data_IF_590059919593
#
_entry.id   IF_590059919593
#
_cell.length_a   1.000
_cell.length_b   1.000
_cell.length_c   1.000
_cell.angle_alpha   90.00
_cell.angle_beta   90.00
_cell.angle_gamma   90.00
#
_symmetry.space_group_name_H-M   'P 1'
#
loop_
_entity.id
_entity.type
_entity.pdbx_description
1 polymer ?
#
# COMPACT_ATOMS: atom_id res chain seq x y z
N UNK A 1 -33.76 -14.86 1.29
CA UNK A 1 -32.59 -15.69 1.13
C UNK A 1 -33.03 -16.72 0.49
N UNK A 2 -31.75 -17.63 -0.25
CA UNK A 2 -31.63 -18.51 -1.27
C UNK A 2 -30.10 -18.90 -0.86
N UNK A 3 -30.74 -20.43 -0.70
CA UNK A 3 -29.29 -21.10 -0.38
C UNK A 3 -29.34 -22.75 -1.39
N UNK A 4 -28.27 -23.29 -1.43
CA UNK A 4 -28.12 -24.09 -2.27
C UNK A 4 -26.66 -25.09 -1.33
N UNK A 5 -27.14 -26.07 -0.86
CA UNK A 5 -25.91 -27.49 -0.09
C UNK A 5 -25.99 -28.60 -0.36
N UNK A 6 -24.61 -28.98 -0.49
CA UNK A 6 -24.07 -30.21 -0.60
C UNK A 6 -23.52 -31.11 0.71
N UNK A 7 -23.56 -31.80 1.00
CA UNK A 7 -23.35 -32.71 2.19
C UNK A 7 -22.35 -34.20 1.82
N UNK A 8 -21.49 -35.00 2.16
CA UNK A 8 -20.40 -35.59 1.88
C UNK A 8 -19.90 -35.99 3.81
N UNK A 9 -20.81 -37.11 4.60
CA UNK A 9 -20.18 -37.32 5.39
C UNK A 9 -20.42 -36.22 6.45
N UNK A 10 -18.97 -35.57 7.10
CA UNK A 10 -19.00 -34.35 7.75
C UNK A 10 -18.66 -33.14 7.40
N UNK A 11 -18.55 -33.36 5.99
CA UNK A 11 -18.04 -31.91 5.08
C UNK A 11 -19.28 -31.69 4.95
N UNK A 12 -19.49 -30.18 4.21
CA UNK A 12 -20.67 -30.10 3.21
C UNK A 12 -20.11 -28.44 2.66
N UNK A 13 -21.01 -27.98 1.57
CA UNK A 13 -20.99 -27.11 1.02
C UNK A 13 -21.84 -25.74 0.82
N UNK A 14 -21.82 -25.03 0.56
CA UNK A 14 -23.20 -24.10 0.38
C UNK A 14 -22.93 -22.59 -0.38
N UNK A 15 -24.03 -22.30 -1.16
CA UNK A 15 -23.96 -21.09 -1.57
C UNK A 15 -25.45 -20.56 -1.25
N UNK A 16 -25.07 -19.35 -0.82
CA UNK A 16 -26.37 -18.55 0.19
C UNK A 16 -26.03 -16.91 -0.82
N UNK A 17 -27.99 -16.37 -1.42
CA UNK A 17 -27.80 -15.37 -1.76
C UNK A 17 -28.53 -14.45 -0.64
N UNK A 18 -28.47 -13.28 -0.71
CA UNK A 18 -30.03 -12.50 0.10
C UNK A 18 -29.84 -11.06 -0.70
N UNK A 19 -30.99 -10.55 -1.31
CA UNK A 19 -31.50 -9.13 -1.67
C UNK A 19 -32.22 -8.91 -0.69
N UNK A 20 -32.18 -7.47 -0.14
CA UNK A 20 -32.83 -6.45 0.43
C UNK A 20 -33.00 -5.13 0.65
N UNK A 21 -34.56 -4.87 -0.04
CA UNK A 21 -34.95 -3.50 -0.46
C UNK A 21 -35.75 -2.88 0.86
N UNK A 22 -35.26 -1.83 1.11
CA UNK A 22 -35.92 -0.89 2.46
C UNK A 22 -36.27 0.26 2.16
N UNK A 23 -37.46 0.98 1.89
CA UNK A 23 -37.94 2.35 1.91
C UNK A 23 -38.42 2.71 2.97
N UNK A 24 -38.44 3.84 3.89
CA UNK A 24 -39.34 4.08 4.72
C UNK A 24 -39.75 5.73 4.37
N UNK A 25 -40.86 6.23 4.72
CA UNK A 25 -42.05 7.24 4.73
C UNK A 25 -40.92 8.55 4.98
N UNK A 26 -39.94 8.46 5.64
CA UNK A 26 -39.17 9.66 6.22
C UNK A 26 -37.90 10.10 5.45
N UNK A 27 -38.23 8.91 3.93
CA UNK A 27 -37.29 9.05 2.97
C UNK A 27 -35.91 8.27 3.22
N UNK A 28 -35.92 7.74 4.23
CA UNK A 28 -34.57 6.95 5.12
C UNK A 28 -34.66 5.51 4.08
N UNK A 29 -33.44 4.55 3.33
CA UNK A 29 -33.76 3.30 2.94
C UNK A 29 -32.36 2.81 2.34
N UNK A 30 -32.42 1.79 2.04
CA UNK A 30 -31.50 1.50 1.79
C UNK A 30 -31.18 -0.33 0.74
N UNK A 31 -30.83 -0.64 -0.02
CA UNK A 31 -30.63 -1.77 -0.76
C UNK A 31 -29.37 -2.59 -0.14
N UNK A 32 -29.70 -3.84 -0.15
CA UNK A 32 -28.02 -4.84 -0.42
C UNK A 32 -28.36 -6.07 -0.22
N UNK A 33 -27.50 -6.06 -1.11
CA UNK A 33 -27.04 -8.02 -2.13
C UNK A 33 -25.76 -8.48 -1.10
N UNK A 34 -26.05 -9.90 -0.51
CA UNK A 34 -24.95 -10.71 -0.31
C UNK A 34 -24.85 -11.89 -1.21
N UNK A 35 -24.31 -11.78 -1.65
CA UNK A 35 -23.80 -13.48 -1.77
C UNK A 35 -22.44 -14.08 -1.09
N UNK A 36 -22.43 -15.58 -0.65
CA UNK A 36 -21.66 -15.94 0.32
C UNK A 36 -21.80 -17.47 -0.32
N UNK A 37 -20.60 -18.12 0.01
CA UNK A 37 -20.35 -19.60 -0.49
C UNK A 37 -19.04 -19.89 1.01
N UNK A 38 -19.22 -21.28 1.08
CA UNK A 38 -18.42 -21.90 2.14
C UNK A 38 -18.26 -23.33 2.48
N UNK A 39 -17.22 -23.55 2.78
CA UNK A 39 -16.99 -25.06 3.48
C UNK A 39 -16.70 -25.28 4.45
N UNK A 40 -17.66 -26.60 4.97
CA UNK A 40 -17.38 -27.29 6.40
C UNK A 40 -16.37 -28.11 6.27
N UNK A 41 -15.29 -28.06 6.63
CA UNK A 41 -14.31 -29.26 6.47
C UNK A 41 -13.00 -29.30 8.01
N UNK A 42 -13.59 -30.75 8.55
CA UNK A 42 -13.26 -31.16 9.64
C UNK A 42 -13.68 -30.55 10.85
N UNK A 43 -14.68 -30.22 10.88
CA UNK A 43 -15.32 -29.15 11.99
C UNK A 43 -15.25 -27.45 12.00
N UNK A 44 -14.56 -27.37 11.20
CA UNK A 44 -14.05 -26.03 10.91
C UNK A 44 -14.96 -25.65 9.50
N UNK A 45 -15.68 -24.42 9.99
CA UNK A 45 -16.23 -23.60 8.55
C UNK A 45 -15.25 -22.73 7.95
N UNK A 46 -14.97 -22.57 6.83
CA UNK A 46 -14.37 -21.64 5.75
C UNK A 46 -15.27 -20.94 4.79
N UNK A 47 -15.46 -19.47 4.61
CA UNK A 47 -16.22 -18.29 4.08
C UNK A 47 -15.38 -17.44 3.02
N UNK A 48 -16.17 -17.19 1.71
CA UNK A 48 -15.81 -16.14 0.99
C UNK A 48 -17.19 -15.59 0.83
N UNK A 49 -17.21 -14.12 0.35
CA UNK A 49 -18.23 -13.40 -0.10
C UNK A 49 -17.84 -12.32 -0.33
N UNK A 50 -19.28 -11.60 -1.07
CA UNK A 50 -19.39 -10.44 -1.16
C UNK A 50 -20.48 -9.73 -0.84
N UNK A 51 -20.60 -8.71 -0.43
CA UNK A 51 -22.16 -7.35 -0.12
C UNK A 51 -21.53 -6.25 -1.09
N UNK A 52 -23.09 -5.74 -1.37
CA UNK A 52 -23.05 -4.39 -2.25
C UNK A 52 -23.85 -4.15 -1.54
N UNK A 53 -23.73 -2.90 -1.15
CA UNK A 53 -24.68 -1.92 -0.44
C UNK A 53 -25.21 -0.09 -0.72
N UNK A 54 -26.38 0.16 -0.84
CA UNK A 54 -26.20 1.47 -1.02
C UNK A 54 -27.41 2.24 -0.07
N UNK A 55 -27.38 3.14 0.64
CA UNK A 55 -27.86 3.63 2.07
C UNK A 55 -28.24 5.17 1.57
N UNK A 56 -29.34 5.64 1.65
CA UNK A 56 -29.47 6.86 2.34
C UNK A 56 -30.73 7.04 3.29
N UNK A 57 -29.61 7.70 4.32
CA UNK A 57 -29.91 8.17 5.70
C UNK A 57 -29.79 9.54 5.81
N UNK A 58 -30.79 10.25 7.06
CA UNK A 58 -30.69 11.32 7.20
C UNK A 58 -30.23 12.36 5.69
N UNK A 59 -30.28 12.06 4.93
CA UNK A 59 -30.37 12.83 3.37
C UNK A 59 -29.16 12.74 2.73
N UNK A 60 -27.90 11.60 3.63
CA UNK A 60 -26.84 11.26 2.95
C UNK A 60 -26.69 9.96 2.57
N UNK A 61 -26.15 9.95 1.10
CA UNK A 61 -25.62 8.75 0.07
C UNK A 61 -24.82 8.15 0.19
N UNK A 62 -24.46 6.68 0.79
CA UNK A 62 -23.21 5.72 0.82
C UNK A 62 -23.79 4.62 0.24
N UNK A 63 -22.56 4.23 -0.48
CA UNK A 63 -22.47 3.05 -1.20
C UNK A 63 -21.39 2.15 -0.97
N UNK A 64 -21.24 1.25 -0.86
CA UNK A 64 -20.04 0.49 -0.80
C UNK A 64 -20.04 -1.30 -1.35
N UNK A 65 -18.77 -1.42 -1.47
CA UNK A 65 -18.90 -3.15 -1.64
C UNK A 65 -17.91 -3.39 -1.18
N UNK A 66 -17.98 -4.48 -0.67
CA UNK A 66 -17.09 -5.64 0.74
C UNK A 66 -16.71 -7.00 0.20
N UNK A 67 -15.63 -7.37 0.36
CA UNK A 67 -15.05 -8.73 -0.23
C UNK A 67 -14.64 -9.14 1.02
N UNK A 68 -15.21 -10.42 1.01
CA UNK A 68 -14.34 -11.24 2.66
C UNK A 68 -13.79 -12.42 1.81
N UNK A 69 -12.38 -13.30 1.92
CA UNK A 69 -11.75 -13.87 1.09
C UNK A 69 -10.54 -14.23 1.96
N UNK A 70 -9.49 -15.38 1.83
CA UNK A 70 -8.06 -15.43 2.19
C UNK A 70 -7.37 -14.57 1.24
N UNK A 71 -7.58 -15.42 -0.25
CA UNK A 71 -7.29 -14.60 -1.51
C UNK A 71 -8.22 -13.90 -2.48
N UNK A 72 -8.28 -12.55 -2.99
CA UNK A 72 -8.85 -11.98 -3.84
C UNK A 72 -8.08 -11.52 -5.02
N UNK A 73 -8.99 -11.95 -6.01
CA UNK A 73 -8.10 -11.91 -7.44
C UNK A 73 -8.65 -10.86 -8.49
N UNK A 74 -7.88 -9.91 -9.14
CA UNK A 74 -8.95 -9.52 -10.38
C UNK A 74 -8.09 -9.57 -11.65
N UNK A 75 -8.59 -11.00 -12.67
CA UNK A 75 -8.01 -11.24 -13.53
C UNK A 75 -8.35 -10.54 -14.69
N UNK A 76 -7.61 -10.74 -15.72
CA UNK A 76 -7.46 -10.32 -17.36
C UNK A 76 -7.20 -11.51 -18.36
N UNK A 77 -8.56 -12.09 -19.15
CA UNK A 77 -8.04 -12.98 -19.49
C UNK A 77 -6.83 -12.25 -20.98
N UNK A 78 -6.34 -12.18 -21.14
CA UNK A 78 -5.93 -11.32 -22.45
C UNK A 78 -4.42 -12.39 -22.82
N UNK A 79 -5.17 -12.83 -24.30
CA UNK A 79 -4.60 -13.48 -25.22
C UNK A 79 -4.61 -15.28 -24.82
N UNK A 80 -5.36 -15.94 -24.21
CA UNK A 80 -5.80 -16.92 -23.52
C UNK A 80 -5.29 -17.30 -22.12
N UNK A 81 -3.93 -16.58 -21.51
CA UNK A 81 -3.42 -16.64 -20.06
C UNK A 81 -4.27 -15.73 -19.33
N UNK A 82 -4.72 -16.37 -18.28
CA UNK A 82 -5.32 -15.74 -16.66
C UNK A 82 -4.44 -15.01 -16.27
N UNK A 83 -3.94 -14.00 -16.20
CA UNK A 83 -2.85 -13.45 -15.36
C UNK A 83 -3.29 -12.57 -14.64
N UNK A 84 -3.36 -12.30 -13.15
CA UNK A 84 -3.99 -11.56 -11.99
C UNK A 84 -3.25 -10.10 -12.27
N UNK A 85 -3.80 -9.03 -12.18
CA UNK A 85 -3.79 -7.94 -12.04
C UNK A 85 -3.60 -7.27 -10.99
N UNK A 86 -4.45 -7.65 -10.20
CA UNK A 86 -4.40 -7.34 -8.88
C UNK A 86 -4.75 -8.20 -7.85
N UNK A 87 -3.83 -8.46 -6.87
CA UNK A 87 -4.55 -9.69 -5.86
C UNK A 87 -4.18 -9.14 -4.02
N UNK A 88 -5.26 -9.53 -3.43
CA UNK A 88 -4.80 -10.17 -2.03
C UNK A 88 -4.44 -10.96 -1.91
N UNK A 89 -3.56 -11.34 -0.79
CA UNK A 89 -3.16 -12.70 -0.32
C UNK A 89 -2.38 -12.59 1.09
N UNK A 90 -2.98 -13.26 2.09
CA UNK A 90 -1.87 -13.11 3.27
C UNK A 90 -2.08 -12.06 3.68
N UNK A 91 -2.70 -11.16 3.45
CA UNK A 91 -2.75 -9.68 3.93
C UNK A 91 -2.02 -8.58 3.11
N UNK A 92 -1.55 -9.23 2.70
CA UNK A 92 -1.18 -8.28 1.07
C UNK A 92 -1.39 -8.12 0.22
N UNK A 93 -1.30 -6.76 -0.52
CA UNK A 93 -1.29 -6.15 -2.15
C UNK A 93 -0.35 -6.50 -2.79
N UNK A 94 -0.57 -7.39 -3.80
CA UNK A 94 0.39 -7.64 -5.10
C UNK A 94 -0.43 -6.97 -6.37
N UNK A 95 0.17 -5.96 -7.17
CA UNK A 95 -0.29 -5.69 -8.13
C UNK A 95 1.20 -5.50 -9.38
N UNK A 96 1.00 -6.03 -10.23
CA UNK A 96 2.33 -6.42 -11.05
C UNK A 96 2.46 -5.16 -12.07
N UNK A 97 1.48 -4.12 -12.46
CA UNK A 97 2.08 -2.95 -13.19
C UNK A 97 0.86 -1.85 -12.55
N UNK A 98 1.23 -0.68 -12.30
CA UNK A 98 0.30 0.32 -11.59
C UNK A 98 0.17 1.81 -12.69
N UNK A 99 -0.22 2.18 -13.26
CA UNK A 99 -0.72 3.74 -13.86
C UNK A 99 -1.09 4.59 -12.86
N UNK A 100 -0.53 5.24 -12.15
CA UNK A 100 -1.07 5.90 -10.89
C UNK A 100 -0.80 8.16 -11.09
N UNK A 101 -1.86 8.20 -10.83
CA UNK A 101 -1.22 9.62 -11.17
C UNK A 101 -0.89 10.24 -10.06
N UNK A 102 -1.42 10.24 -8.54
CA UNK A 102 -1.03 10.85 -7.13
C UNK A 102 -1.02 9.70 -6.44
N UNK A 103 0.25 9.51 -5.93
CA UNK A 103 0.62 8.63 -4.52
C UNK A 103 0.65 9.55 -3.15
N UNK A 104 0.36 8.79 -1.96
CA UNK A 104 0.53 9.32 -0.95
C UNK A 104 0.67 7.78 -0.15
N UNK A 105 2.00 7.99 0.45
CA UNK A 105 2.52 6.33 0.90
C UNK A 105 3.29 7.04 2.26
N UNK A 106 3.22 6.60 3.14
CA UNK A 106 3.47 6.83 4.60
C UNK A 106 5.14 6.37 4.26
N UNK A 107 5.01 4.81 4.16
CA UNK A 107 6.94 4.14 3.97
C UNK A 107 6.71 3.38 3.01
N UNK A 108 7.57 3.34 2.09
CA UNK A 108 7.89 2.38 1.76
C UNK A 108 9.08 1.51 1.52
N UNK A 109 9.36 -0.30 1.36
CA UNK A 109 10.76 -0.63 1.13
C UNK A 109 10.73 -0.93 -0.30
N UNK A 110 11.50 -0.51 -0.78
CA UNK A 110 12.20 -0.16 -2.25
C UNK A 110 13.06 -1.17 -2.61
N UNK A 111 13.50 -2.37 -3.79
CA UNK A 111 14.31 -3.03 -3.81
C UNK A 111 14.97 -2.44 -4.93
N UNK A 112 14.41 -2.10 -6.07
CA UNK A 112 15.31 -1.20 -7.22
C UNK A 112 14.33 -0.28 -7.28
N UNK A 113 14.97 1.25 -7.46
CA UNK A 113 13.62 1.95 -8.20
C UNK A 113 13.98 2.55 -9.57
N UNK A 114 13.83 2.67 -10.72
CA UNK A 114 13.83 3.77 -11.86
C UNK A 114 13.63 5.21 -11.61
N UNK A 115 13.54 6.76 -11.66
CA UNK A 115 12.79 7.84 -11.42
C UNK A 115 13.64 8.59 -12.41
N UNK A 116 12.97 8.91 -13.64
CA UNK A 116 12.91 10.00 -14.41
C UNK A 116 13.55 11.62 -14.07
N UNK A 117 12.42 11.86 -13.07
CA UNK A 117 12.53 13.08 -12.65
C UNK A 117 12.01 12.97 -11.15
N UNK A 118 12.25 13.65 -10.00
CA UNK A 118 11.93 13.72 -8.63
C UNK A 118 11.93 15.13 -8.13
N UNK A 119 10.89 15.67 -7.59
CA UNK A 119 10.74 16.57 -6.85
C UNK A 119 10.68 16.30 -5.29
N UNK A 120 11.70 16.81 -4.49
CA UNK A 120 11.80 16.38 -3.07
C UNK A 120 11.94 18.25 -2.02
N UNK A 121 10.60 17.70 -1.31
CA UNK A 121 10.28 18.84 -0.52
C UNK A 121 11.36 19.26 0.53
N UNK A 122 11.99 18.17 0.97
CA UNK A 122 12.79 18.18 1.90
C UNK A 122 14.11 17.60 1.92
N UNK A 123 14.94 16.35 1.79
CA UNK A 123 15.69 16.10 1.72
C UNK A 123 15.87 14.68 1.25
N UNK A 124 17.26 13.72 1.01
CA UNK A 124 17.41 12.39 1.13
C UNK A 124 18.67 12.05 1.78
N UNK A 125 18.67 11.38 2.07
CA UNK A 125 19.51 11.25 3.53
C UNK A 125 19.70 9.92 3.81
N UNK A 126 21.35 8.96 4.55
CA UNK A 126 21.09 7.56 4.69
C UNK A 126 20.58 7.81 6.18
N UNK A 127 19.70 6.67 6.65
CA UNK A 127 19.26 6.80 8.03
C UNK A 127 19.98 6.78 9.40
N UNK A 128 21.38 6.21 9.14
CA UNK A 128 22.13 6.77 9.90
C UNK A 128 22.89 8.07 10.15
N UNK A 129 22.21 8.99 9.23
CA UNK A 129 22.98 10.56 9.79
C UNK A 129 22.04 11.39 11.05
N UNK A 130 23.14 11.91 12.17
CA UNK A 130 24.32 12.70 11.35
C UNK A 130 25.53 12.04 11.62
N UNK A 131 25.71 10.66 11.94
CA UNK A 131 26.76 9.80 12.58
C UNK A 131 27.43 9.40 11.08
N UNK A 132 27.19 8.88 10.60
CA UNK A 132 27.57 8.26 9.03
C UNK A 132 26.67 8.76 7.63
N UNK A 133 27.20 8.00 6.76
CA UNK A 133 26.67 8.41 5.37
C UNK A 133 26.77 9.27 4.84
N UNK A 134 25.58 10.03 4.06
CA UNK A 134 25.47 10.83 3.08
C UNK A 134 24.13 11.92 3.21
N UNK A 135 23.73 12.97 3.28
CA UNK A 135 22.92 14.31 3.39
C UNK A 135 22.92 15.02 2.19
N UNK A 136 21.70 15.15 1.75
CA UNK A 136 21.14 16.05 0.47
C UNK A 136 19.78 16.62 0.83
N UNK A 137 20.57 17.66 2.09
CA UNK A 137 19.23 18.48 2.55
C UNK A 137 18.57 19.58 1.56
N UNK A 138 17.27 20.36 1.64
CA UNK A 138 16.92 21.45 1.01
C UNK A 138 17.64 22.36 0.61
N UNK A 139 18.67 23.05 1.54
CA UNK A 139 19.64 23.93 1.47
C UNK A 139 20.41 24.07 0.40
N UNK A 140 20.89 22.85 -0.71
CA UNK A 140 21.41 23.02 -1.34
C UNK A 140 22.83 22.12 -0.73
N UNK A 141 23.29 21.79 0.15
CA UNK A 141 24.49 21.36 0.72
C UNK A 141 24.47 19.60 0.30
N UNK A 142 26.07 18.88 0.12
CA UNK A 142 25.96 18.07 0.28
C UNK A 142 26.75 17.39 1.52
N UNK A 143 26.52 16.47 2.00
CA UNK A 143 27.38 15.93 3.34
C UNK A 143 27.59 14.36 3.43
N UNK A 144 28.98 13.80 3.04
CA UNK A 144 29.54 12.71 3.07
C UNK A 144 30.16 12.77 4.89
N UNK A 145 29.95 11.32 5.78
CA UNK A 145 30.45 11.00 6.60
C UNK A 145 30.76 10.00 6.20
N UNK A 146 32.31 9.54 6.65
CA UNK A 146 32.95 8.11 7.16
C UNK A 146 32.76 7.69 8.19
N UNK A 147 31.86 6.32 8.68
CA UNK A 147 31.47 5.54 9.73
C UNK A 147 32.24 5.95 10.56
N UNK A 148 31.91 5.69 11.69
CA UNK A 148 32.70 6.09 12.83
C UNK A 148 33.50 7.43 12.97
N UNK A 149 33.34 8.45 11.92
CA UNK A 149 32.93 10.17 11.91
C UNK A 149 34.95 10.48 12.16
N UNK A 150 35.45 9.55 10.97
CA UNK A 150 36.97 9.69 10.54
C UNK A 150 37.62 10.27 9.85
N UNK A 151 36.41 10.91 8.71
CA UNK A 151 36.18 11.80 7.43
C UNK A 151 35.40 12.12 7.16
N UNK A 152 34.86 13.74 7.07
CA UNK A 152 34.14 14.18 6.37
C UNK A 152 34.28 15.06 5.33
N UNK A 153 33.33 15.16 4.32
CA UNK A 153 33.01 16.06 3.34
C UNK A 153 31.62 16.83 3.26
N UNK A 154 31.84 17.95 3.14
CA UNK A 154 30.58 18.70 2.87
C UNK A 154 31.23 19.71 1.77
N UNK A 155 29.98 20.07 1.25
CA UNK A 155 29.92 20.96 0.00
C UNK A 155 28.65 21.81 0.40
N UNK A 156 28.82 23.23 0.82
CA UNK A 156 27.49 24.17 1.25
C UNK A 156 27.74 25.72 0.45
N UNK A 157 27.06 26.48 0.59
CA UNK A 157 27.44 27.95 -0.01
C UNK A 157 28.46 28.28 0.51
N UNK A 158 29.19 27.80 1.42
CA UNK A 158 30.43 28.45 1.19
C UNK A 158 31.75 27.46 0.64
N UNK A 159 31.38 26.69 -0.07
CA UNK A 159 32.42 25.69 -1.12
C UNK A 159 32.20 24.00 -0.31
N UNK A 160 33.58 23.10 -1.21
CA UNK A 160 33.90 22.21 -0.66
C UNK A 160 34.81 22.34 0.45
N UNK A 161 34.72 21.35 1.86
CA UNK A 161 35.23 21.36 2.68
C UNK A 161 36.17 19.67 3.05
N UNK A 162 37.00 19.37 3.11
CA UNK A 162 37.17 18.03 3.83
C UNK A 162 37.73 18.14 5.08
N UNK A 163 37.28 17.34 6.17
CA UNK A 163 37.55 17.06 7.64
C UNK A 163 38.97 15.76 7.58
N UNK A 164 39.83 15.61 9.01
CA UNK A 164 39.80 14.54 9.16
C UNK A 164 39.36 13.81 10.17
N UNK A 165 39.34 12.54 10.62
CA UNK A 165 38.89 12.49 11.81
C UNK A 165 38.87 13.21 13.36
N UNK A 166 39.99 13.59 13.49
CA UNK A 166 39.69 14.38 14.36
C UNK A 166 39.03 16.09 14.44
N UNK A 167 38.27 15.87 13.13
CA UNK A 167 37.69 17.47 12.99
C UNK A 167 38.60 18.50 12.18
N UNK A 168 39.55 18.60 12.15
CA UNK A 168 40.50 19.36 11.57
C UNK A 168 40.48 19.49 9.40
N UNK A 169 40.26 20.68 9.67
CA UNK A 169 40.28 21.00 8.25
C UNK A 169 41.50 20.54 7.43
N UNK A 170 41.27 20.00 6.39
CA UNK A 170 42.70 19.96 5.70
C UNK A 170 42.54 20.53 4.38
N UNK A 171 41.08 20.55 3.63
CA UNK A 171 40.84 21.10 2.41
C UNK A 171 39.71 21.98 2.08
N UNK A 172 40.17 22.87 1.36
CA UNK A 172 39.04 23.95 1.43
C UNK A 172 39.35 24.64 -0.02
N UNK A 173 37.86 24.60 -0.59
CA UNK A 173 37.84 25.06 -1.89
C UNK A 173 36.68 26.14 -1.93
N UNK A 174 36.71 27.25 -2.37
CA UNK A 174 35.46 28.09 -2.09
C UNK A 174 35.65 29.69 -1.25
N UNK A 175 34.80 30.30 -0.64
CA UNK A 175 35.18 31.29 0.26
C UNK A 175 36.42 30.95 1.61
N UNK A 176 37.33 32.36 1.79
CA UNK A 176 38.07 32.20 2.64
C UNK A 176 37.49 33.11 3.90
#
# INVERSE_FOLDING_TARGET
>A
MEKIQADVGENAAAVETKATAVFDIDGDGYGIYEIGTGVRYKGRLYKAGMVIGAEVKNGEVKTQIGFSANNFMVMNPANGKLDPVFMIKDGQVFIREAFLGTAVIDGAKIKDASITMAKIADGIRSDNWPHGGWNLPKNGAFEMKGISGRARIALDHTGLAVFDGSGTLRIKVGEI
#
